data_IF_213922440014
#
_entry.id   IF_213922440014
#
_cell.length_a   1.000
_cell.length_b   1.000
_cell.length_c   1.000
_cell.angle_alpha   90.00
_cell.angle_beta   90.00
_cell.angle_gamma   90.00
#
_symmetry.space_group_name_H-M   'P 1'
#
loop_
_entity.id
_entity.type
_entity.pdbx_description
1 polymer ?
#
# COMPACT_ATOMS: atom_id res chain seq x y z
N UNK A 1 13.39 12.84 17.37
CA UNK A 1 13.16 12.76 16.14
C UNK A 1 11.79 11.70 16.40
N UNK A 2 10.54 11.08 16.30
CA UNK A 2 9.87 10.64 16.75
C UNK A 2 9.68 8.83 15.73
N UNK A 3 10.28 8.26 17.21
CA UNK A 3 10.61 7.47 17.53
C UNK A 3 9.29 6.08 17.33
N UNK A 4 7.94 6.72 16.83
CA UNK A 4 6.76 5.67 16.86
C UNK A 4 6.26 5.25 15.74
N UNK A 5 6.38 3.76 15.76
CA UNK A 5 6.02 3.10 14.75
C UNK A 5 4.57 3.81 13.99
N UNK A 6 4.75 3.88 12.95
CA UNK A 6 3.49 4.58 12.02
C UNK A 6 2.66 3.56 11.48
N UNK A 7 1.11 3.41 11.77
CA UNK A 7 0.41 2.19 11.31
C UNK A 7 -0.74 2.59 10.18
N UNK A 8 -0.25 2.40 8.74
CA UNK A 8 -1.87 3.06 7.99
C UNK A 8 -2.34 1.43 7.84
N UNK A 9 -4.06 1.84 8.45
CA UNK A 9 -5.01 0.92 7.96
C UNK A 9 -6.07 1.67 7.00
N UNK A 10 -6.25 1.16 6.00
CA UNK A 10 -7.12 1.79 4.47
C UNK A 10 -7.84 0.87 3.89
N UNK A 11 -9.45 0.85 4.19
CA UNK A 11 -10.21 0.47 3.30
C UNK A 11 -9.92 1.16 1.68
N UNK A 12 -9.64 0.32 1.13
CA UNK A 12 -8.66 1.11 -0.75
C UNK A 12 -10.07 0.97 -1.67
N UNK A 13 -11.37 0.24 -1.34
CA UNK A 13 -12.41 0.08 -2.14
C UNK A 13 -11.76 -0.57 -3.66
N UNK A 14 -11.05 -1.15 -3.92
CA UNK A 14 -10.11 -1.39 -5.26
C UNK A 14 -8.85 -1.08 -6.05
N UNK A 15 -8.20 -1.60 -6.12
CA UNK A 15 -6.77 -1.62 -7.03
C UNK A 15 -6.35 -1.98 -7.86
N UNK A 16 -7.40 -2.44 -8.95
CA UNK A 16 -7.35 -3.10 -10.53
C UNK A 16 -6.96 -1.78 -11.18
N UNK A 17 -6.96 -0.37 -10.99
CA UNK A 17 -6.63 1.05 -11.73
C UNK A 17 -5.43 1.33 -11.36
N UNK A 18 -4.20 0.85 -12.55
CA UNK A 18 -2.63 1.88 -12.24
C UNK A 18 -2.90 3.25 -11.42
N UNK A 19 -3.92 4.07 -12.53
CA UNK A 19 -3.82 5.31 -11.95
C UNK A 19 -4.07 5.58 -10.50
N UNK A 20 -5.12 4.70 -9.69
CA UNK A 20 -5.53 4.34 -8.52
C UNK A 20 -4.34 3.76 -7.60
N UNK A 21 -3.26 3.09 -7.66
CA UNK A 21 -2.39 2.31 -6.91
C UNK A 21 -1.08 3.83 -7.11
N UNK A 22 -1.28 4.77 -7.86
CA UNK A 22 -0.12 5.55 -8.31
C UNK A 22 -0.23 6.67 -7.06
N UNK A 23 -1.80 7.05 -6.97
CA UNK A 23 -2.48 7.92 -6.11
C UNK A 23 -2.42 7.68 -4.48
N UNK A 24 -2.48 6.09 -4.44
CA UNK A 24 -2.62 5.43 -3.26
C UNK A 24 -1.11 5.80 -2.66
N UNK A 25 -0.07 5.02 -3.61
CA UNK A 25 1.18 5.36 -3.02
C UNK A 25 1.43 6.91 -2.82
N UNK A 26 1.55 7.62 -3.83
CA UNK A 26 1.76 9.08 -3.62
C UNK A 26 0.97 9.45 -2.36
N UNK A 27 0.06 9.15 -1.82
CA UNK A 27 -0.73 9.75 -0.50
C UNK A 27 0.25 8.79 0.63
N UNK A 28 0.49 7.35 0.51
CA UNK A 28 1.28 6.85 1.72
C UNK A 28 2.71 7.48 2.30
N UNK A 29 3.02 7.77 0.81
CA UNK A 29 4.69 8.25 0.87
C UNK A 29 4.28 9.49 1.89
N UNK A 30 3.37 10.23 2.15
CA UNK A 30 3.11 11.58 3.08
C UNK A 30 2.85 11.12 4.55
N UNK A 31 2.80 9.80 4.30
CA UNK A 31 2.29 9.24 6.30
C UNK A 31 3.59 8.92 6.49
N UNK A 32 4.72 8.64 6.43
CA UNK A 32 6.33 8.05 6.67
C UNK A 32 5.55 6.63 7.61
N UNK A 33 4.85 5.81 7.01
CA UNK A 33 4.09 4.84 7.78
C UNK A 33 5.69 3.82 7.75
N UNK A 34 5.64 2.87 8.64
CA UNK A 34 6.19 2.06 8.74
C UNK A 34 5.54 0.45 8.24
N UNK A 35 3.84 0.33 8.28
CA UNK A 35 3.02 -0.94 7.99
C UNK A 35 1.60 -0.27 7.21
N UNK A 36 1.79 -0.67 6.50
CA UNK A 36 0.57 -0.59 5.65
C UNK A 36 -0.67 -1.87 5.73
N UNK A 37 -1.74 -1.83 5.72
CA UNK A 37 -2.66 -2.69 5.50
C UNK A 37 -3.95 -2.07 4.73
N UNK A 38 -3.74 -2.36 3.85
CA UNK A 38 -5.29 -2.43 2.83
C UNK A 38 -6.38 -2.84 2.53
N UNK A 39 -7.46 -3.08 2.97
CA UNK A 39 -8.47 -3.69 2.58
C UNK A 39 -9.39 -3.48 1.31
N UNK A 40 -10.55 -4.05 1.24
CA UNK A 40 -11.00 -4.44 -0.23
C UNK A 40 -10.26 -4.14 -1.61
N UNK A 41 -9.04 -4.95 -1.76
CA UNK A 41 -8.06 -4.13 -2.69
C UNK A 41 -8.96 -4.69 -3.94
N UNK A 42 -9.67 -5.65 -4.17
CA UNK A 42 -10.61 -6.47 -5.37
C UNK A 42 -9.41 -6.91 -6.27
N UNK A 43 -8.38 -6.92 -5.65
CA UNK A 43 -7.26 -7.92 -6.92
C UNK A 43 -7.66 -9.35 -6.42
N UNK A 44 -7.68 -9.64 -8.15
CA UNK A 44 -7.84 -11.47 -7.93
C UNK A 44 -6.22 -12.16 -7.60
N UNK A 45 -5.36 -11.47 -8.32
CA UNK A 45 -4.24 -11.92 -8.31
C UNK A 45 -2.93 -10.83 -7.68
N UNK A 46 -2.60 -11.24 -6.40
CA UNK A 46 -1.43 -9.96 -5.58
C UNK A 46 -0.17 -10.81 -6.22
N UNK A 47 0.73 -9.91 -6.89
CA UNK A 47 1.99 -10.19 -7.15
C UNK A 47 2.95 -9.00 -6.79
N UNK A 48 3.85 -9.16 -6.89
CA UNK A 48 5.04 -7.89 -6.13
C UNK A 48 5.07 -6.81 -7.21
N UNK A 49 4.72 -6.63 -8.76
CA UNK A 49 4.92 -5.50 -9.52
C UNK A 49 3.31 -4.79 -8.93
N UNK A 50 2.54 -5.77 -8.76
CA UNK A 50 1.32 -4.63 -7.36
C UNK A 50 1.49 -4.11 -6.82
N UNK A 51 2.21 -4.52 -5.77
CA UNK A 51 2.79 -3.94 -4.79
C UNK A 51 3.70 -2.85 -4.83
N UNK A 52 4.27 -3.19 -5.43
CA UNK A 52 5.60 -2.22 -5.91
C UNK A 52 5.22 -0.71 -6.10
N UNK A 53 4.16 -1.01 -7.39
CA UNK A 53 3.11 0.23 -8.22
C UNK A 53 2.03 0.80 -6.94
N UNK A 54 1.66 -0.17 -5.83
CA UNK A 54 0.76 0.48 -4.97
C UNK A 54 1.71 0.96 -3.33
N UNK A 55 2.23 0.60 -3.29
CA UNK A 55 3.08 0.86 -1.75
C UNK A 55 4.91 1.54 -2.37
N UNK A 56 5.03 1.25 -3.40
CA UNK A 56 6.92 1.77 -3.39
C UNK A 56 7.71 0.75 -2.92
N UNK A 57 8.89 1.13 -3.75
CA UNK A 57 10.22 0.10 -3.17
C UNK A 57 10.49 0.05 -1.73
N UNK A 58 9.72 1.02 -0.90
CA UNK A 58 10.23 0.71 0.32
C UNK A 58 9.36 -0.34 1.18
N UNK A 59 8.46 -1.07 0.63
CA UNK A 59 7.76 -2.04 1.07
C UNK A 59 7.84 -3.58 0.03
N UNK A 60 9.40 -4.28 0.53
CA UNK A 60 9.57 -5.08 -0.41
C UNK A 60 9.27 -6.87 -0.32
N UNK A 61 8.44 -6.75 1.14
CA UNK A 61 8.01 -8.09 1.89
C UNK A 61 6.46 -7.77 1.98
N UNK A 62 5.49 -8.53 1.31
CA UNK A 62 4.06 -8.63 2.10
C UNK A 62 3.52 -9.51 2.45
N UNK A 63 2.58 -9.49 2.70
CA UNK A 63 1.22 -10.68 2.76
C UNK A 63 -0.07 -10.51 2.56
N UNK A 64 -0.92 -11.41 2.45
CA UNK A 64 -2.16 -11.34 1.99
C UNK A 64 -3.00 -12.69 2.31
N UNK A 65 -4.00 -12.87 2.91
CA UNK A 65 -4.94 -13.29 3.75
C UNK A 65 -6.25 -13.43 2.69
#
# INVERSE_FOLDING_TARGET
MDHGLKVVVWNVRGLNARARRHAICTLLDTTGASIVCLQETKIELLCSSVVLDTLGFEFDDYTYL
#
